data_IF_859743745710
#
_entry.id   IF_859743745710
#
_cell.length_a   1.000
_cell.length_b   1.000
_cell.length_c   1.000
_cell.angle_alpha   90.00
_cell.angle_beta   90.00
_cell.angle_gamma   90.00
#
_symmetry.space_group_name_H-M   'P 1'
#
loop_
_entity.id
_entity.type
_entity.pdbx_description
1 polymer ?
#
# COMPACT_ATOMS: atom_id res chain seq x y z
N UNK A 1 -1.90 -10.41 9.60
CA UNK A 1 -0.93 -9.08 9.33
C UNK A 1 -1.59 -9.06 8.01
N UNK A 2 -2.19 -7.26 7.31
CA UNK A 2 -2.84 -7.08 6.70
C UNK A 2 -2.69 -6.80 4.98
N UNK A 3 -0.53 -6.76 5.56
CA UNK A 3 -0.20 -6.30 4.08
C UNK A 3 0.78 -7.70 4.09
N UNK A 4 0.39 -7.68 2.63
CA UNK A 4 1.39 -8.59 1.97
C UNK A 4 2.23 -7.94 0.68
N UNK A 5 3.49 -8.40 0.58
CA UNK A 5 4.69 -8.67 -0.34
C UNK A 5 3.88 -9.70 -1.22
N UNK A 6 4.07 -8.94 -2.31
CA UNK A 6 4.05 -10.39 -3.80
C UNK A 6 4.95 -9.21 -5.11
N UNK A 7 5.51 -10.50 -5.07
CA UNK A 7 6.75 -10.60 -6.74
C UNK A 7 6.24 -11.54 -7.20
N UNK A 8 6.46 -11.72 -8.66
CA UNK A 8 6.60 -12.82 -10.11
C UNK A 8 7.83 -12.72 -10.88
N UNK A 9 8.29 -13.89 -11.32
CA UNK A 9 8.97 -13.88 -12.37
C UNK A 9 7.87 -14.00 -13.60
N UNK A 10 8.21 -13.74 -14.74
CA UNK A 10 7.31 -13.76 -15.84
C UNK A 10 8.22 -14.01 -17.28
N UNK A 11 7.25 -14.19 -18.22
CA UNK A 11 8.00 -14.71 -19.74
C UNK A 11 7.65 -13.18 -20.65
N UNK A 12 7.26 -12.54 -20.29
CA UNK A 12 7.08 -11.00 -21.10
C UNK A 12 6.81 -9.84 -20.17
N UNK A 13 7.27 -8.81 -20.96
CA UNK A 13 6.66 -7.46 -20.67
C UNK A 13 5.47 -7.05 -20.99
N UNK A 14 4.59 -7.53 -21.52
CA UNK A 14 3.26 -7.50 -21.22
C UNK A 14 2.34 -7.57 -20.09
N UNK A 15 1.31 -6.78 -20.11
CA UNK A 15 0.13 -6.74 -18.76
C UNK A 15 -0.49 -8.01 -18.67
N UNK A 16 -0.57 -8.92 -19.83
CA UNK A 16 -0.92 -10.27 -19.99
C UNK A 16 0.40 -11.59 -19.97
N UNK A 17 1.46 -11.07 -19.38
CA UNK A 17 2.58 -11.86 -19.46
C UNK A 17 2.50 -13.58 -18.43
N UNK A 18 3.10 -14.51 -19.08
CA UNK A 18 2.78 -15.93 -18.29
C UNK A 18 3.87 -15.71 -17.30
N UNK A 19 3.12 -15.73 -15.76
CA UNK A 19 4.36 -16.36 -14.22
C UNK A 19 4.76 -17.40 -15.00
N UNK A 20 5.81 -17.78 -13.99
CA UNK A 20 6.93 -19.01 -13.97
C UNK A 20 6.72 -18.95 -12.66
N UNK A 21 7.23 -17.73 -11.53
CA UNK A 21 7.11 -17.81 -10.56
C UNK A 21 6.30 -17.25 -9.98
N UNK A 22 5.91 -17.31 -8.43
CA UNK A 22 5.10 -16.34 -7.62
C UNK A 22 5.49 -16.48 -5.84
N UNK A 23 6.55 -15.44 -5.63
CA UNK A 23 6.62 -15.15 -4.16
C UNK A 23 5.92 -13.88 -3.26
N UNK A 24 5.36 -14.56 -2.18
CA UNK A 24 4.62 -13.57 -0.83
C UNK A 24 4.95 -13.46 0.06
N UNK A 25 5.05 -12.83 0.97
CA UNK A 25 5.15 -12.63 2.03
C UNK A 25 4.44 -11.69 2.50
N UNK A 26 3.58 -12.32 3.98
CA UNK A 26 2.93 -11.28 5.03
C UNK A 26 4.20 -10.21 6.05
N UNK A 27 3.47 -9.35 5.68
CA UNK A 27 4.12 -8.07 6.64
C UNK A 27 3.65 -7.13 7.47
N UNK A 28 4.58 -6.85 8.65
CA UNK A 28 3.52 -5.67 9.38
C UNK A 28 5.11 -4.36 9.00
N UNK A 29 4.73 -2.69 8.52
CA UNK A 29 5.22 -2.10 7.77
C UNK A 29 5.76 -1.16 9.07
N UNK A 30 4.60 -1.27 10.25
CA UNK A 30 5.51 -0.53 11.40
C UNK A 30 5.76 -1.05 12.47
N UNK A 31 5.69 -2.53 12.60
CA UNK A 31 7.40 -3.32 13.08
C UNK A 31 8.14 -3.82 12.14
N UNK A 32 8.07 -3.81 11.18
CA UNK A 32 9.13 -4.51 10.17
C UNK A 32 9.22 -6.16 10.25
N UNK A 33 8.32 -6.65 10.80
CA UNK A 33 8.08 -7.90 11.31
C UNK A 33 7.57 -8.76 9.82
N UNK A 34 8.15 -9.49 9.39
CA UNK A 34 8.41 -10.73 8.00
C UNK A 34 7.34 -11.70 9.25
N UNK A 35 5.69 -12.10 8.26
CA UNK A 35 5.02 -13.24 8.64
C UNK A 35 5.23 -14.49 7.88
N UNK A 36 4.10 -14.82 7.01
CA UNK A 36 4.02 -16.07 6.47
C UNK A 36 4.17 -15.85 5.30
N UNK A 37 4.88 -16.88 4.81
CA UNK A 37 5.86 -17.15 3.59
C UNK A 37 4.63 -18.03 2.22
N UNK A 38 5.15 -17.80 1.11
CA UNK A 38 4.56 -18.11 -0.07
C UNK A 38 5.36 -18.52 -1.31
N UNK A 39 5.35 -19.59 -1.75
CA UNK A 39 6.46 -19.52 -3.38
C UNK A 39 6.11 -20.46 -3.62
N UNK A 40 5.67 -20.14 -4.67
CA UNK A 40 5.16 -21.52 -5.64
C UNK A 40 5.74 -20.83 -7.06
N UNK A 41 6.70 -22.04 -7.73
CA UNK A 41 6.30 -21.89 -9.15
C UNK A 41 5.26 -22.63 -9.85
N UNK A 42 5.72 -22.10 -11.44
CA UNK A 42 4.68 -22.91 -12.23
C UNK A 42 5.41 -23.31 -13.67
N UNK A 43 4.21 -24.41 -14.16
CA UNK A 43 4.27 -25.23 -15.71
C UNK A 43 4.15 -24.26 -16.78
N UNK A 44 5.05 -23.30 -17.30
CA UNK A 44 4.76 -22.41 -18.80
C UNK A 44 3.87 -22.91 -19.15
N UNK A 45 4.17 -24.66 -19.82
CA UNK A 45 2.79 -24.80 -20.38
C UNK A 45 1.39 -24.59 -20.35
N UNK A 46 1.54 -24.89 -18.75
CA UNK A 46 0.02 -24.21 -18.12
C UNK A 46 -0.23 -22.84 -18.50
N UNK A 47 0.60 -21.61 -18.47
CA UNK A 47 0.53 -20.60 -18.41
C UNK A 47 0.08 -19.64 -20.02
N UNK A 48 0.95 -20.69 -21.22
CA UNK A 48 0.49 -20.62 -22.03
C UNK A 48 -0.86 -21.28 -22.23
N UNK A 49 -1.19 -22.36 -22.48
CA UNK A 49 -2.26 -22.56 -22.42
C UNK A 49 -3.87 -21.93 -22.16
N UNK A 50 -3.39 -21.28 -21.10
CA UNK A 50 -4.35 -19.88 -20.29
C UNK A 50 -4.47 -18.79 -21.36
N UNK A 51 -3.65 -18.90 -22.56
CA UNK A 51 -3.04 -17.82 -23.54
C UNK A 51 -2.48 -16.20 -22.65
N UNK A 52 -2.01 -16.43 -21.75
CA UNK A 52 -0.76 -15.34 -21.24
C UNK A 52 0.29 -15.44 -22.20
N UNK A 53 0.88 -14.27 -22.50
CA UNK A 53 2.33 -13.62 -23.25
C UNK A 53 3.67 -14.46 -23.03
N UNK A 54 4.20 -15.22 -23.80
CA UNK A 54 5.78 -15.34 -23.80
C UNK A 54 6.52 -14.61 -25.16
N UNK A 55 7.33 -13.73 -24.43
CA UNK A 55 8.06 -13.07 -25.86
C UNK A 55 9.54 -13.74 -25.47
N UNK A 56 9.74 -13.79 -27.06
CA UNK A 56 11.21 -14.27 -27.11
C UNK A 56 12.22 -13.32 -26.54
N UNK A 57 12.27 -12.08 -26.77
CA UNK A 57 13.10 -11.33 -26.05
C UNK A 57 12.98 -11.49 -24.64
N UNK A 58 12.19 -11.98 -23.76
CA UNK A 58 12.36 -12.38 -22.14
C UNK A 58 13.25 -13.45 -22.43
N UNK A 59 12.92 -14.49 -22.86
CA UNK A 59 13.50 -15.81 -23.15
C UNK A 59 14.92 -15.37 -23.17
N UNK A 60 15.29 -14.97 -24.21
CA UNK A 60 16.50 -14.74 -24.83
C UNK A 60 17.15 -13.82 -23.44
N UNK A 61 16.61 -13.15 -22.95
CA UNK A 61 17.46 -12.56 -21.49
C UNK A 61 17.13 -13.61 -20.20
N UNK A 62 16.52 -14.41 -20.68
CA UNK A 62 16.31 -15.47 -19.45
C UNK A 62 17.61 -16.37 -19.76
N UNK A 63 18.06 -16.81 -20.21
CA UNK A 63 18.91 -17.59 -21.04
C UNK A 63 20.49 -16.74 -21.09
N UNK A 64 20.56 -15.62 -20.04
CA UNK A 64 21.65 -15.21 -19.61
C UNK A 64 21.67 -15.10 -18.51
N UNK A 65 20.88 -15.70 -17.74
CA UNK A 65 20.59 -15.56 -16.11
C UNK A 65 21.78 -16.52 -15.52
N UNK A 66 22.25 -16.13 -14.24
CA UNK A 66 22.97 -17.80 -13.51
C UNK A 66 21.83 -19.31 -13.38
N UNK A 67 22.05 -19.93 -13.16
CA UNK A 67 22.07 -20.96 -13.29
C UNK A 67 20.96 -21.31 -12.20
N UNK A 68 21.45 -20.36 -11.14
CA UNK A 68 20.42 -20.42 -9.27
C UNK A 68 18.93 -19.48 -10.12
N UNK A 69 19.25 -18.39 -10.88
CA UNK A 69 18.11 -17.86 -11.21
C UNK A 69 17.45 -18.84 -12.12
N UNK A 70 17.97 -19.60 -13.19
CA UNK A 70 17.10 -20.45 -13.78
C UNK A 70 16.62 -21.80 -13.89
N UNK A 71 16.84 -21.74 -12.46
CA UNK A 71 16.51 -23.24 -11.35
C UNK A 71 14.76 -23.24 -11.45
N UNK A 72 14.24 -21.98 -11.58
CA UNK A 72 12.82 -22.26 -11.55
C UNK A 72 12.00 -23.16 -12.96
N UNK A 73 12.98 -23.19 -13.58
CA UNK A 73 12.97 -23.93 -15.05
C UNK A 73 12.73 -25.48 -14.69
N UNK A 74 13.60 -26.04 -13.59
CA UNK A 74 13.99 -27.08 -13.68
C UNK A 74 13.42 -27.70 -11.96
N UNK A 75 12.71 -26.80 -11.08
CA UNK A 75 11.99 -27.22 -9.72
C UNK A 75 11.16 -28.00 -9.87
N UNK A 76 11.16 -29.30 -9.57
CA UNK A 76 10.34 -30.68 -9.36
C UNK A 76 9.03 -30.21 -8.88
N UNK A 77 8.97 -29.06 -8.34
CA UNK A 77 7.03 -28.74 -7.47
C UNK A 77 6.53 -27.99 -7.88
N UNK A 78 6.46 -27.45 -9.41
CA UNK A 78 5.97 -26.70 -10.27
C UNK A 78 4.89 -27.44 -10.64
N UNK A 79 3.47 -25.88 -10.21
CA UNK A 79 2.33 -27.29 -10.09
C UNK A 79 1.57 -26.15 -11.31
N UNK A 80 0.48 -26.46 -11.34
CA UNK A 80 -0.58 -25.98 -12.55
C UNK A 80 -0.55 -24.40 -12.50
N UNK A 81 -0.75 -23.47 -13.46
CA UNK A 81 -0.93 -21.80 -13.34
C UNK A 81 -2.38 -21.80 -12.12
N UNK A 82 -3.03 -22.54 -12.51
CA UNK A 82 -4.77 -22.71 -11.92
C UNK A 82 -4.75 -23.09 -10.49
N UNK A 83 -3.48 -24.17 -10.34
CA UNK A 83 -3.32 -24.53 -8.83
C UNK A 83 -2.59 -23.54 -7.77
N UNK A 84 -1.53 -23.26 -9.05
CA UNK A 84 -0.89 -21.21 -8.05
C UNK A 84 -1.53 -20.67 -7.76
N UNK A 85 -2.47 -20.15 -8.42
CA UNK A 85 -3.40 -19.00 -8.22
C UNK A 85 -4.66 -19.21 -6.97
N UNK A 86 -4.77 -20.68 -6.68
CA UNK A 86 -5.79 -20.96 -6.14
C UNK A 86 -4.87 -21.37 -4.66
N UNK A 87 -3.63 -21.96 -4.36
CA UNK A 87 -2.80 -21.76 -3.73
C UNK A 87 -2.79 -20.31 -2.97
N UNK A 88 -1.92 -19.45 -3.69
CA UNK A 88 -2.25 -18.20 -3.95
C UNK A 88 -3.27 -17.45 -2.86
N UNK A 89 -4.37 -17.40 -3.53
CA UNK A 89 -6.00 -17.22 -2.67
C UNK A 89 -6.35 -17.54 -1.58
N UNK A 90 -5.95 -19.01 -1.01
CA UNK A 90 -6.18 -19.61 -0.21
C UNK A 90 -5.05 -18.99 0.90
N UNK A 91 -3.79 -18.96 0.45
CA UNK A 91 -2.97 -18.51 1.42
C UNK A 91 -2.99 -16.75 1.54
N UNK A 92 -3.41 -15.90 1.20
CA UNK A 92 -4.16 -14.53 1.67
C UNK A 92 -5.07 -14.57 2.45
N UNK A 93 -6.09 -15.56 2.09
CA UNK A 93 -7.62 -15.81 2.59
C UNK A 93 -7.69 -16.17 4.19
N UNK A 94 -6.15 -16.82 4.33
CA UNK A 94 -6.69 -17.82 5.70
C UNK A 94 -5.14 -16.88 6.71
N UNK A 95 -4.52 -15.86 6.24
CA UNK A 95 -4.06 -14.86 6.97
C UNK A 95 -4.02 -13.34 7.09
N UNK A 96 -4.51 -12.76 5.99
CA UNK A 96 -5.54 -11.32 5.95
C UNK A 96 -6.53 -11.74 6.93
N UNK A 97 -6.36 -10.68 8.00
CA UNK A 97 -7.51 -10.31 9.29
C UNK A 97 -8.50 -9.46 8.34
N UNK A 98 -9.82 -9.78 8.54
CA UNK A 98 -10.77 -9.38 8.78
C UNK A 98 -11.14 -8.95 7.18
N UNK A 99 -10.65 -9.86 6.54
CA UNK A 99 -10.44 -9.98 5.15
C UNK A 99 -10.16 -8.56 4.42
N UNK A 100 -9.67 -7.70 5.14
CA UNK A 100 -8.87 -6.48 4.23
C UNK A 100 -7.77 -6.32 3.94
N UNK A 101 -7.05 -7.26 2.69
CA UNK A 101 -5.94 -7.59 2.36
C UNK A 101 -5.11 -6.01 1.51
N UNK A 102 -3.81 -5.96 2.38
CA UNK A 102 -3.46 -4.69 1.30
C UNK A 102 -2.20 -5.55 0.39
N UNK A 103 -2.31 -5.20 -0.82
CA UNK A 103 -1.59 -5.93 -1.72
C UNK A 103 -0.16 -5.34 -2.26
N UNK A 104 0.86 -5.77 -2.49
CA UNK A 104 2.27 -4.65 -2.66
C UNK A 104 2.80 -5.78 -3.88
N UNK A 105 2.63 -4.75 -4.51
CA UNK A 105 4.03 -5.12 -5.71
C UNK A 105 5.16 -4.03 -6.18
N UNK A 106 6.26 -4.25 -6.68
CA UNK A 106 7.17 -3.41 -6.82
C UNK A 106 6.55 -2.62 -7.87
N UNK A 107 6.07 -2.84 -9.10
CA UNK A 107 5.01 -2.08 -9.84
C UNK A 107 3.88 -2.55 -9.96
N UNK A 108 3.09 -2.60 -8.97
CA UNK A 108 1.19 -3.14 -9.06
C UNK A 108 0.79 -2.80 -10.29
N UNK A 109 0.72 -1.94 -11.10
CA UNK A 109 0.17 -1.85 -12.50
C UNK A 109 1.27 -2.97 -13.86
N UNK A 110 1.86 -3.23 -13.15
CA UNK A 110 2.62 -4.83 -13.26
C UNK A 110 2.59 -6.31 -12.76
N UNK A 111 3.24 -6.60 -11.74
CA UNK A 111 3.04 -7.71 -11.18
C UNK A 111 1.66 -8.32 -10.75
N UNK A 112 1.13 -6.75 -9.88
CA UNK A 112 -0.50 -7.16 -9.47
C UNK A 112 -1.42 -7.51 -11.34
N UNK A 113 -1.17 -6.48 -12.03
CA UNK A 113 -2.02 -6.56 -13.20
C UNK A 113 -2.00 -8.07 -13.34
N UNK A 114 -0.77 -8.65 -14.07
CA UNK A 114 -0.55 -9.85 -14.29
C UNK A 114 -1.05 -10.91 -13.61
N UNK A 115 -0.77 -10.87 -12.27
CA UNK A 115 -2.05 -11.71 -11.51
C UNK A 115 -3.74 -11.56 -11.45
N UNK A 116 -3.61 -10.44 -11.78
CA UNK A 116 -5.49 -10.04 -11.87
C UNK A 116 -5.62 -10.71 -13.60
N UNK A 117 -5.17 -10.44 -14.47
CA UNK A 117 -5.58 -11.34 -15.64
C UNK A 117 -5.24 -12.62 -15.83
N UNK A 118 -4.66 -13.25 -15.05
CA UNK A 118 -4.22 -14.61 -15.05
C UNK A 118 -5.22 -15.35 -14.29
N UNK A 119 -5.77 -14.74 -12.79
CA UNK A 119 -6.91 -14.38 -12.32
C UNK A 119 -8.19 -15.05 -13.27
N UNK A 120 -7.94 -14.15 -14.37
CA UNK A 120 -9.20 -13.57 -15.22
C UNK A 120 -9.39 -14.87 -16.08
N UNK A 121 -8.37 -15.01 -16.31
CA UNK A 121 -7.91 -16.02 -17.68
C UNK A 121 -8.04 -17.55 -17.28
N UNK A 122 -7.96 -17.98 -15.70
CA UNK A 122 -7.87 -18.69 -15.28
C UNK A 122 -9.59 -19.39 -14.79
N UNK A 123 -10.05 -18.44 -14.45
CA UNK A 123 -11.98 -17.88 -14.52
C UNK A 123 -11.80 -18.47 -12.94
N UNK A 124 -10.92 -18.12 -12.03
CA UNK A 124 -10.64 -17.95 -10.57
C UNK A 124 -10.90 -16.42 -9.90
N UNK A 125 -11.61 -16.36 -8.52
CA UNK A 125 -12.05 -15.06 -8.43
C UNK A 125 -10.89 -14.84 -7.90
N UNK A 126 -10.17 -13.34 -7.88
CA UNK A 126 -8.75 -12.66 -7.68
C UNK A 126 -9.46 -12.33 -6.12
N UNK A 127 -8.16 -12.79 -5.45
CA UNK A 127 -8.62 -12.67 -4.18
C UNK A 127 -8.69 -11.20 -2.96
N UNK A 128 -8.58 -9.98 -3.86
CA UNK A 128 -8.23 -8.83 -3.23
C UNK A 128 -9.31 -8.06 -3.85
N UNK A 129 -9.55 -6.61 -3.87
CA UNK A 129 -9.93 -5.82 -4.48
C UNK A 129 -9.26 -5.02 -5.01
N UNK A 130 -9.77 -4.41 -6.33
CA UNK A 130 -8.91 -3.32 -7.11
C UNK A 130 -8.47 -2.37 -6.13
N UNK A 131 -9.43 -1.79 -5.44
CA UNK A 131 -8.51 -0.40 -4.51
C UNK A 131 -7.60 -1.01 -3.32
N UNK A 132 -6.82 -1.87 -3.61
CA UNK A 132 -5.91 -2.82 -2.06
C UNK A 132 -4.75 -3.16 -2.74
N UNK A 133 -4.55 -2.50 -4.18
CA UNK A 133 -2.95 -2.29 -4.75
C UNK A 133 -2.18 -1.18 -4.03
N UNK A 134 -0.71 -1.25 -3.60
CA UNK A 134 -0.13 -0.65 -2.70
C UNK A 134 1.13 -0.44 -3.97
N UNK A 135 1.75 0.14 -4.13
CA UNK A 135 3.04 0.69 -5.29
C UNK A 135 4.33 0.76 -3.91
N UNK A 136 5.28 -0.34 -4.06
CA UNK A 136 6.66 0.13 -3.54
C UNK A 136 7.10 1.11 -4.20
N UNK A 137 7.36 1.17 -5.62
CA UNK A 137 7.97 2.28 -5.80
C UNK A 137 7.75 3.53 -5.66
N UNK A 138 6.18 3.83 -5.29
CA UNK A 138 6.16 4.85 -4.71
C UNK A 138 6.42 5.36 -2.99
N UNK A 139 6.32 4.52 -2.65
CA UNK A 139 7.09 4.46 -1.34
C UNK A 139 8.81 4.94 -1.59
N UNK A 140 9.51 4.16 -2.18
CA UNK A 140 10.77 4.30 -2.67
C UNK A 140 11.12 5.69 -2.65
N UNK A 141 9.59 6.31 -3.79
CA UNK A 141 10.23 7.68 -4.24
C UNK A 141 10.70 8.62 -2.53
N UNK A 142 9.35 8.52 -1.77
CA UNK A 142 8.48 9.06 -0.79
C UNK A 142 10.04 8.65 0.18
N UNK A 143 10.79 7.52 0.43
CA UNK A 143 12.31 7.08 1.21
C UNK A 143 13.07 8.15 0.76
N UNK A 144 13.17 8.06 -0.40
CA UNK A 144 14.59 9.06 -1.07
C UNK A 144 13.97 10.76 -0.72
N UNK A 145 13.37 11.36 -0.12
CA UNK A 145 13.07 12.47 0.41
C UNK A 145 13.14 12.84 1.40
N UNK A 146 13.28 11.76 2.55
CA UNK A 146 13.83 11.64 3.68
C UNK A 146 15.27 11.00 3.60
N UNK A 147 16.05 10.99 2.58
CA UNK A 147 17.49 10.92 2.80
C UNK A 147 17.45 8.49 2.86
N UNK A 148 16.22 8.07 2.64
CA UNK A 148 16.72 6.86 2.85
C UNK A 148 16.39 6.30 1.41
N UNK A 149 17.50 5.64 0.35
CA UNK A 149 17.74 4.98 -0.71
C UNK A 149 17.69 3.46 -0.45
N UNK A 150 16.74 2.84 -0.55
CA UNK A 150 16.83 0.86 -0.60
C UNK A 150 18.11 0.50 -1.63
N UNK A 151 18.37 1.06 -2.64
CA UNK A 151 19.75 0.78 -3.50
C UNK A 151 20.74 0.87 -2.80
N UNK A 152 20.99 1.75 -2.06
CA UNK A 152 22.45 1.42 -1.18
C UNK A 152 22.43 1.49 0.34
N UNK A 153 21.17 1.56 0.87
CA UNK A 153 20.96 1.14 2.41
C UNK A 153 20.38 -0.01 2.68
N UNK A 154 20.19 -0.64 1.97
CA UNK A 154 19.51 -2.43 2.08
C UNK A 154 20.10 -3.18 1.66
N UNK A 155 21.12 -4.29 2.60
CA UNK A 155 21.43 -5.37 1.84
C UNK A 155 21.03 -5.83 1.09
N UNK A 156 21.19 -6.56 0.20
CA UNK A 156 20.53 -7.64 -0.80
C UNK A 156 20.56 -8.96 0.06
N UNK A 157 19.96 -9.80 0.69
CA UNK A 157 19.69 -11.01 0.84
C UNK A 157 19.07 -11.29 0.03
N UNK A 158 19.82 -13.03 -0.42
CA UNK A 158 18.79 -14.01 -0.97
C UNK A 158 19.47 -14.35 -2.42
N UNK A 159 18.81 -14.91 -3.49
CA UNK A 159 18.68 -14.84 -4.92
C UNK A 159 18.27 -14.54 -5.71
N UNK A 160 19.02 -13.32 -6.37
CA UNK A 160 18.64 -12.41 -7.37
C UNK A 160 17.15 -12.74 -8.19
N UNK A 161 16.36 -12.82 -8.84
CA UNK A 161 14.95 -13.19 -9.27
C UNK A 161 14.72 -14.56 -8.64
N UNK A 162 14.77 -14.52 -7.63
CA UNK A 162 13.64 -15.63 -6.94
C UNK A 162 12.47 -14.40 -6.16
N UNK A 163 11.23 -14.78 -6.44
CA UNK A 163 10.53 -13.91 -6.49
C UNK A 163 9.96 -13.52 -4.75
N UNK A 164 10.49 -15.10 -4.16
CA UNK A 164 10.36 -14.95 -3.15
C UNK A 164 11.01 -13.89 -1.74
N UNK A 165 12.40 -14.13 -2.28
CA UNK A 165 13.50 -13.30 -1.55
C UNK A 165 13.18 -11.74 -2.10
N UNK A 166 12.79 -11.89 -3.46
CA UNK A 166 12.79 -10.35 -3.59
C UNK A 166 11.66 -9.95 -3.06
N UNK A 167 10.51 -10.37 -3.02
CA UNK A 167 9.42 -10.15 -2.13
C UNK A 167 9.45 -9.72 -0.33
N UNK A 168 10.42 -10.00 0.02
CA UNK A 168 10.61 -10.07 1.30
C UNK A 168 11.66 -9.10 1.26
N UNK A 169 12.80 -8.97 0.56
CA UNK A 169 13.57 -7.40 0.60
C UNK A 169 12.83 -6.23 0.38
N UNK A 170 11.92 -6.45 -0.44
CA UNK A 170 11.02 -5.71 -1.03
C UNK A 170 9.79 -5.35 0.45
N UNK A 171 9.47 -6.28 1.29
CA UNK A 171 8.53 -6.00 2.32
C UNK A 171 9.67 -4.89 3.78
N UNK A 172 10.90 -5.70 3.72
CA UNK A 172 11.99 -5.10 4.46
C UNK A 172 11.95 -3.51 4.08
N UNK A 173 12.49 -2.74 3.23
CA UNK A 173 12.46 -1.66 2.85
C UNK A 173 11.38 -0.83 2.44
N UNK A 174 10.29 -1.39 2.29
CA UNK A 174 8.86 -0.83 2.93
C UNK A 174 8.49 -0.46 4.14
N UNK A 175 9.11 -1.27 5.00
CA UNK A 175 8.87 -1.16 6.37
C UNK A 175 9.70 -0.01 6.93
N UNK A 176 11.06 0.25 6.44
CA UNK A 176 11.98 0.83 6.82
C UNK A 176 11.65 2.67 6.65
N UNK A 177 10.95 2.78 5.55
CA UNK A 177 10.91 4.12 5.02
C UNK A 177 9.87 4.18 5.43
N UNK A 178 8.49 3.13 5.87
CA UNK A 178 7.39 3.62 6.69
C UNK A 178 7.66 4.22 8.03
N UNK A 179 8.24 3.39 8.88
CA UNK A 179 8.53 3.52 9.94
C UNK A 179 9.44 4.99 10.24
N UNK A 180 10.05 5.62 9.63
CA UNK A 180 11.03 6.48 9.05
C UNK A 180 9.64 7.83 8.53
N UNK A 181 8.93 7.57 7.92
CA UNK A 181 7.81 8.53 7.54
C UNK A 181 6.60 8.69 8.91
N UNK A 182 6.03 7.72 9.58
CA UNK A 182 5.39 7.58 10.17
C UNK A 182 5.10 7.23 11.65
N UNK A 183 6.55 6.33 12.25
CA UNK A 183 6.96 6.34 13.61
C UNK A 183 7.37 7.16 14.19
N UNK A 184 8.96 7.78 13.31
CA UNK A 184 9.35 8.92 14.00
C UNK A 184 9.01 10.21 14.31
N UNK A 185 7.70 10.32 13.93
CA UNK A 185 7.19 11.71 14.19
C UNK A 185 6.42 11.18 15.21
N UNK A 186 5.67 10.30 15.73
CA UNK A 186 4.85 9.73 17.01
C UNK A 186 5.74 10.39 18.31
N UNK A 187 7.01 9.73 18.18
CA UNK A 187 8.37 10.42 19.38
C UNK A 187 7.95 11.76 18.98
N UNK A 188 8.60 12.30 18.49
CA UNK A 188 8.58 13.41 18.24
C UNK A 188 7.10 13.97 18.45
N UNK A 189 6.19 14.23 17.48
CA UNK A 189 4.81 14.71 18.51
C UNK A 189 4.08 14.67 20.14
N UNK A 190 4.64 13.68 20.50
CA UNK A 190 4.59 12.68 21.62
C UNK A 190 5.50 14.05 23.23
N UNK A 191 6.76 14.29 22.49
CA UNK A 191 7.85 15.14 23.18
C UNK A 191 7.08 16.67 22.88
N UNK A 192 6.54 16.73 21.73
CA UNK A 192 6.00 18.51 21.46
C UNK A 192 4.86 18.33 22.36
N UNK A 193 3.70 17.43 22.07
CA UNK A 193 2.72 18.02 23.01
C UNK A 193 2.63 17.90 24.56
N UNK A 194 3.69 17.06 25.03
CA UNK A 194 4.13 16.78 26.42
C UNK A 194 4.91 18.04 26.84
N UNK A 195 5.70 19.21 26.07
CA UNK A 195 6.16 19.98 26.25
C UNK A 195 5.34 21.30 25.70
N UNK A 196 4.10 21.20 24.61
CA UNK A 196 3.22 22.70 24.70
C UNK A 196 2.26 22.22 26.35
N UNK A 197 2.29 21.09 26.42
CA UNK A 197 1.55 20.89 28.19
C UNK A 197 2.14 21.82 29.27
N UNK A 198 3.22 22.43 29.14
CA UNK A 198 4.15 22.54 30.32
C UNK A 198 4.79 23.56 29.81
N UNK A 199 4.48 24.67 28.63
CA UNK A 199 4.50 26.02 28.77
C UNK A 199 2.91 26.45 29.27
N UNK A 200 3.39 27.71 30.39
CA UNK A 200 1.92 27.85 30.81
C UNK A 200 1.22 29.25 29.87
N UNK A 201 0.06 29.02 29.68
CA UNK A 201 -0.75 29.67 28.99
C UNK A 201 -0.86 30.82 29.54
N UNK A 202 0.21 32.03 29.17
CA UNK A 202 -0.03 33.22 30.08
C UNK A 202 -0.83 33.83 29.10
N UNK A 203 -1.95 34.50 29.36
CA UNK A 203 -2.76 34.92 28.91
C UNK A 203 -2.45 36.72 28.65
N UNK A 204 -1.90 36.91 27.71
CA UNK A 204 -1.23 38.26 27.47
C UNK A 204 -2.57 39.06 27.23
N UNK A 205 -3.14 39.98 28.32
CA UNK A 205 -4.33 41.04 27.77
C UNK A 205 -4.48 41.62 26.75
N UNK A 206 -2.70 42.17 26.33
CA UNK A 206 -2.60 43.30 25.45
C UNK A 206 -2.08 42.41 23.93
N UNK A 207 -2.40 41.06 23.77
CA UNK A 207 -2.62 40.56 22.25
C UNK A 207 -3.90 40.78 21.39
N UNK A 208 -5.28 41.03 22.27
CA UNK A 208 -6.04 41.34 22.14
C UNK A 208 -6.48 42.44 21.35
N UNK A 209 -5.42 43.49 20.80
CA UNK A 209 -5.41 44.80 19.84
C UNK A 209 -5.20 44.10 18.21
N UNK A 210 -4.50 42.85 18.35
CA UNK A 210 -3.82 42.00 17.23
C UNK A 210 -4.58 40.79 15.72
N UNK A 211 -6.17 40.81 16.73
CA UNK A 211 -6.75 39.90 16.49
C UNK A 211 -7.46 40.39 15.01
N UNK A 212 -7.39 39.75 14.24
CA UNK A 212 -8.20 40.11 12.69
C UNK A 212 -10.20 39.72 13.53
N UNK A 213 -10.69 40.82 12.68
CA UNK A 213 -12.38 40.81 13.26
C UNK A 213 -12.49 39.72 12.63
N UNK A 214 -13.96 39.20 12.84
CA UNK A 214 -14.78 38.49 12.21
C UNK A 214 -15.37 38.64 10.55
N UNK A 215 -15.02 40.14 10.22
CA UNK A 215 -15.59 40.64 9.34
C UNK A 215 -14.37 40.58 8.43
N UNK A 216 -12.83 40.56 9.08
CA UNK A 216 -11.68 40.58 8.37
C UNK A 216 -11.42 38.96 7.84
N UNK A 217 -11.83 37.53 8.73
CA UNK A 217 -11.36 36.29 8.71
C UNK A 217 -12.61 36.13 7.24
N UNK A 218 -14.11 36.66 7.67
CA UNK A 218 -14.79 36.37 6.77
C UNK A 218 -14.47 36.67 5.12
N UNK A 219 -13.76 37.98 4.61
CA UNK A 219 -13.48 38.82 4.14
C UNK A 219 -12.20 37.59 3.15
N UNK A 220 -11.40 37.52 4.38
CA UNK A 220 -9.81 36.63 4.21
C UNK A 220 -10.55 35.28 2.93
N UNK A 221 -11.36 34.98 3.93
CA UNK A 221 -11.64 33.37 3.47
C UNK A 221 -12.96 33.64 2.24
N UNK A 222 -13.48 34.04 1.95
CA UNK A 222 -14.45 34.45 0.82
C UNK A 222 -13.71 34.75 -0.29
N UNK A 223 -13.03 35.41 -0.10
CA UNK A 223 -11.41 35.67 -1.44
C UNK A 223 -10.57 34.74 -1.50
N UNK A 224 -10.08 33.73 -0.34
CA UNK A 224 -9.68 32.46 -0.89
C UNK A 224 -10.58 31.38 -1.68
N UNK A 225 -11.73 31.42 -1.29
CA UNK A 225 -12.58 30.10 -1.82
C UNK A 225 -13.38 30.76 -2.83
N UNK A 226 -13.58 31.70 -3.00
CA UNK A 226 -14.97 32.01 -3.83
C UNK A 226 -16.47 31.76 -3.65
N UNK A 227 -16.56 31.61 -2.29
CA UNK A 227 -17.86 30.67 -1.68
C UNK A 227 -17.97 32.20 -0.46
N UNK A 228 -19.15 32.52 -0.16
CA UNK A 228 -19.44 33.25 0.76
C UNK A 228 -19.81 31.83 2.31
N UNK A 229 -19.05 32.57 3.23
CA UNK A 229 -19.26 32.06 4.47
C UNK A 229 -20.79 32.55 5.06
N UNK A 230 -21.49 31.21 5.10
CA UNK A 230 -22.69 31.27 6.09
C UNK A 230 -22.33 30.62 7.08
N UNK A 231 -22.57 31.53 8.29
CA UNK A 231 -22.63 31.60 9.47
C UNK A 231 -23.79 30.81 9.98
N UNK A 232 -23.74 29.73 10.48
CA UNK A 232 -24.95 29.16 11.39
C UNK A 232 -24.96 28.79 12.85
N UNK A 233 -25.85 29.79 13.57
CA UNK A 233 -25.97 29.38 14.74
C UNK A 233 -26.80 28.56 14.90
N UNK A 234 -26.68 27.68 15.92
CA UNK A 234 -27.08 26.47 16.92
C UNK A 234 -27.02 26.86 18.50
N UNK A 235 -27.91 26.11 19.22
CA UNK A 235 -27.80 26.20 20.57
C UNK A 235 -26.60 25.33 21.19
N UNK A 236 -25.71 24.76 20.39
CA UNK A 236 -24.59 24.50 20.52
C UNK A 236 -23.39 24.94 20.42
N UNK A 237 -23.53 26.15 19.38
CA UNK A 237 -22.20 27.61 18.87
C UNK A 237 -22.32 27.29 17.59
N UNK A 238 -21.87 28.60 17.46
CA UNK A 238 -21.30 28.72 16.09
C UNK A 238 -20.46 27.93 15.07
N UNK A 239 -21.07 28.06 14.12
CA UNK A 239 -20.48 26.54 12.90
C UNK A 239 -20.02 27.41 11.53
N UNK A 240 -18.82 26.97 11.05
CA UNK A 240 -18.55 27.47 9.68
C UNK A 240 -18.47 26.11 8.76
N UNK A 241 -19.62 26.77 8.19
CA UNK A 241 -20.51 25.87 6.67
C UNK A 241 -20.51 23.90 7.51
N UNK A 242 -22.59 24.21 6.91
CA UNK A 242 -22.50 22.70 7.39
C UNK A 242 -23.65 22.78 8.53
N UNK A 243 -24.73 21.50 9.10
CA UNK A 243 -25.43 21.56 10.18
C UNK A 243 -24.80 20.89 11.38
N UNK A 244 -24.65 21.57 12.64
CA UNK A 244 -24.02 20.95 13.60
C UNK A 244 -24.24 19.25 13.66
N UNK A 245 -23.10 18.86 13.78
CA UNK A 245 -23.14 17.13 14.27
C UNK A 245 -24.31 16.92 15.26
N UNK A 246 -24.46 17.78 16.36
CA UNK A 246 -25.27 17.58 17.58
C UNK A 246 -26.88 17.45 16.90
N UNK A 247 -27.34 18.83 16.46
CA UNK A 247 -28.50 19.16 15.54
C UNK A 247 -28.82 18.11 14.96
N UNK A 248 -28.28 17.17 14.25
CA UNK A 248 -28.00 16.15 12.66
C UNK A 248 -28.72 15.33 13.39
N UNK A 249 -28.10 14.94 14.56
CA UNK A 249 -28.68 13.89 15.25
C UNK A 249 -29.82 13.91 16.16
N UNK A 250 -30.29 14.81 16.82
CA UNK A 250 -31.57 15.11 17.17
C UNK A 250 -32.61 15.03 16.07
N UNK A 251 -31.85 15.98 14.89
CA UNK A 251 -32.93 15.11 13.88
C UNK A 251 -33.52 14.40 13.52
N UNK A 252 -32.64 13.20 13.36
CA UNK A 252 -32.41 11.78 12.90
C UNK A 252 -33.36 10.86 13.90
N UNK A 253 -33.10 11.21 15.17
CA UNK A 253 -33.92 10.73 16.24
C UNK A 253 -35.45 11.09 16.32
N UNK A 254 -36.02 12.09 15.69
CA UNK A 254 -37.23 12.70 15.93
C UNK A 254 -37.54 12.35 14.81
N UNK A 255 -37.01 11.18 13.39
CA UNK A 255 -37.88 10.90 12.69
C UNK A 255 -38.14 9.66 12.93
N UNK A 256 -37.67 8.85 13.87
CA UNK A 256 -37.95 7.54 14.16
C UNK A 256 -38.94 7.41 15.52
N UNK A 257 -39.21 8.16 15.99
CA UNK A 257 -40.43 8.33 16.50
C UNK A 257 -42.02 8.84 16.41
#
# INVERSE_FOLDING_TARGET
>A
MNHVMIDIEALSQAKNAAPISIGAVFFNPSSGELGQEFYQTIKLSSSQYYGLDISASTIEWWMKQSEQARAVFEDPNRCSLKDALNRLADFIKHNAKDRDVQVWGNGPAYDNAILSTAYDKTFIKLPWKYSKDRCVRTMVELGRQIGIDPKYDTQIEGTAHNALDDAKHQARYVSTIWQALFMNRVEKSQLNIEAARQVPIEWDEAAQEQCLSDDEITSIVNAATGVPLEYNDCSHGHILYGTCLQCKREEEQTQES
#
